data_IF_332998624870
#
_entry.id   IF_332998624870
#
_cell.length_a   1.000
_cell.length_b   1.000
_cell.length_c   1.000
_cell.angle_alpha   90.00
_cell.angle_beta   90.00
_cell.angle_gamma   90.00
#
_symmetry.space_group_name_H-M   'P 1'
#
loop_
_entity.id
_entity.type
_entity.pdbx_description
1 polymer ?
#
# COMPACT_ATOMS: atom_id res chain seq x y z
N UNK A 1 -5.36 17.22 -42.43
CA UNK A 1 -6.26 17.80 -41.73
C UNK A 1 -7.70 18.66 -41.72
N UNK A 2 -8.83 18.31 -42.75
CA UNK A 2 -9.78 19.28 -42.31
C UNK A 2 -10.85 18.64 -41.74
N UNK A 3 -10.90 17.32 -41.22
CA UNK A 3 -12.16 16.81 -40.65
C UNK A 3 -12.46 17.58 -38.70
N UNK A 4 -11.88 18.51 -38.91
CA UNK A 4 -12.44 18.30 -37.07
C UNK A 4 -12.69 19.82 -37.30
N UNK A 5 -13.28 21.11 -38.19
CA UNK A 5 -13.27 21.98 -38.93
C UNK A 5 -15.03 21.82 -38.14
N UNK A 6 -15.67 20.39 -38.67
CA UNK A 6 -17.18 20.90 -38.69
C UNK A 6 -17.88 19.84 -37.57
N UNK A 7 -17.08 19.86 -36.04
CA UNK A 7 -17.83 20.05 -34.73
C UNK A 7 -18.76 21.06 -34.39
N UNK A 8 -19.98 20.62 -33.49
CA UNK A 8 -20.94 21.83 -33.31
C UNK A 8 -19.88 22.71 -32.70
N UNK A 9 -19.60 24.07 -32.26
CA UNK A 9 -18.88 24.69 -31.49
C UNK A 9 -19.89 24.48 -29.91
N UNK A 10 -19.75 23.76 -29.31
CA UNK A 10 -20.63 23.44 -28.01
C UNK A 10 -20.58 25.26 -27.07
N UNK A 11 -21.75 25.40 -26.73
CA UNK A 11 -21.85 26.63 -26.27
C UNK A 11 -21.10 26.90 -25.29
N UNK A 12 -20.54 28.32 -25.11
CA UNK A 12 -19.54 28.49 -24.38
C UNK A 12 -19.88 28.61 -22.47
N UNK A 13 -21.33 28.37 -22.71
CA UNK A 13 -22.08 28.56 -21.01
C UNK A 13 -22.01 27.19 -20.49
N UNK A 14 -22.55 25.46 -21.39
CA UNK A 14 -22.05 24.28 -21.01
C UNK A 14 -20.34 24.43 -20.94
N UNK A 15 -19.46 24.71 -21.53
CA UNK A 15 -17.92 24.81 -21.63
C UNK A 15 -17.65 24.97 -19.97
N UNK A 16 -17.95 26.45 -19.60
CA UNK A 16 -18.12 26.90 -18.27
C UNK A 16 -18.82 26.55 -16.93
N UNK A 17 -19.91 25.93 -17.25
CA UNK A 17 -20.86 25.29 -15.79
C UNK A 17 -20.39 23.80 -15.52
N UNK A 18 -19.59 23.53 -16.53
CA UNK A 18 -19.23 21.93 -15.98
C UNK A 18 -17.84 21.51 -15.34
N UNK A 19 -17.01 22.34 -15.22
CA UNK A 19 -15.93 22.32 -14.61
C UNK A 19 -16.27 22.97 -13.27
N UNK A 20 -17.09 23.94 -12.91
CA UNK A 20 -18.50 24.51 -11.71
C UNK A 20 -19.11 23.36 -10.91
N UNK A 21 -19.60 22.33 -11.84
CA UNK A 21 -20.66 21.49 -11.36
C UNK A 21 -19.46 20.34 -10.67
N UNK A 22 -18.58 19.78 -11.60
CA UNK A 22 -17.44 19.01 -11.07
C UNK A 22 -17.21 19.60 -9.82
N UNK A 23 -16.86 20.12 -9.71
CA UNK A 23 -16.44 21.02 -8.61
C UNK A 23 -17.04 20.90 -7.27
N UNK A 24 -18.49 21.55 -7.30
CA UNK A 24 -19.37 21.12 -6.27
C UNK A 24 -19.66 19.66 -6.28
N UNK A 25 -19.74 18.78 -6.86
CA UNK A 25 -19.49 17.30 -6.92
C UNK A 25 -18.22 16.75 -6.36
N UNK A 26 -17.32 17.00 -6.40
CA UNK A 26 -16.30 16.99 -5.83
C UNK A 26 -15.98 17.44 -4.07
N UNK A 27 -16.75 18.45 -4.18
CA UNK A 27 -16.78 19.30 -2.87
C UNK A 27 -18.23 18.94 -1.92
N UNK A 28 -18.77 17.94 -2.70
CA UNK A 28 -20.01 16.84 -2.31
C UNK A 28 -19.40 15.68 -1.50
N UNK A 29 -18.61 15.21 -2.23
CA UNK A 29 -17.34 13.88 -1.98
C UNK A 29 -17.00 14.24 -0.43
N UNK A 30 -16.81 15.53 0.28
CA UNK A 30 -15.71 15.43 1.25
C UNK A 30 -15.92 15.10 2.22
N UNK A 31 -17.28 14.23 2.70
CA UNK A 31 -17.04 13.36 3.67
C UNK A 31 -16.86 11.89 3.35
N UNK A 32 -17.04 11.57 2.33
CA UNK A 32 -16.01 10.52 1.60
C UNK A 32 -15.01 10.02 1.84
N UNK A 33 -14.04 11.39 1.30
CA UNK A 33 -12.79 11.53 1.46
C UNK A 33 -12.42 11.40 3.07
N UNK A 34 -12.64 12.10 3.81
CA UNK A 34 -12.60 11.96 5.57
C UNK A 34 -13.07 10.86 5.97
N UNK A 35 -13.46 9.85 5.56
CA UNK A 35 -14.07 8.49 6.07
C UNK A 35 -12.92 7.54 5.27
N UNK A 36 -12.31 8.30 3.86
CA UNK A 36 -11.24 7.12 2.99
C UNK A 36 -10.28 7.34 4.16
N UNK A 37 -9.82 8.69 4.62
CA UNK A 37 -8.66 9.02 5.06
C UNK A 37 -8.61 8.65 6.46
N UNK A 38 -9.32 8.39 7.61
CA UNK A 38 -9.52 7.62 9.00
C UNK A 38 -9.07 6.37 8.89
N UNK A 39 -9.75 5.35 8.02
CA UNK A 39 -9.76 4.34 7.31
C UNK A 39 -8.67 3.65 7.41
N UNK A 40 -7.28 4.68 5.98
CA UNK A 40 -6.04 4.52 5.85
C UNK A 40 -5.26 4.68 6.61
N UNK A 41 -5.55 6.03 7.68
CA UNK A 41 -4.73 5.83 8.55
C UNK A 41 -4.68 4.72 10.07
N UNK A 42 -5.96 4.59 10.00
CA UNK A 42 -6.17 3.66 11.21
C UNK A 42 -5.48 2.22 10.48
N UNK A 43 -5.53 1.92 9.51
CA UNK A 43 -4.87 0.38 8.88
C UNK A 43 -3.67 0.79 9.12
N UNK A 44 -2.55 1.54 8.62
CA UNK A 44 -0.91 2.09 8.46
C UNK A 44 -0.63 1.52 10.16
N UNK A 45 -1.64 2.27 11.08
CA UNK A 45 -1.21 2.08 12.58
C UNK A 45 -1.59 0.68 13.32
N UNK A 46 -2.57 -0.27 12.92
CA UNK A 46 -2.91 -1.38 13.30
C UNK A 46 -1.94 -2.49 12.26
N UNK A 47 -1.16 -2.02 11.76
CA UNK A 47 -0.16 -3.05 10.86
C UNK A 47 1.29 -2.92 11.34
N UNK A 48 1.31 -2.09 12.76
CA UNK A 48 2.51 -1.99 13.28
C UNK A 48 2.42 -2.89 14.54
N UNK A 49 2.92 -4.09 14.39
CA UNK A 49 2.71 -5.11 15.88
C UNK A 49 4.40 -4.97 16.86
N UNK A 50 4.21 -4.70 17.84
CA UNK A 50 5.84 -4.77 18.27
C UNK A 50 6.03 -6.04 18.21
N UNK A 51 5.83 -7.11 18.68
CA UNK A 51 6.18 -8.20 18.39
C UNK A 51 7.03 -8.80 17.17
N UNK A 52 6.73 -8.08 16.35
CA UNK A 52 7.28 -8.59 15.02
C UNK A 52 8.57 -7.57 14.67
N UNK A 53 8.57 -6.15 15.37
CA UNK A 53 9.81 -5.43 15.42
C UNK A 53 10.66 -5.49 16.15
N UNK A 54 10.68 -6.50 17.41
CA UNK A 54 11.60 -6.39 18.66
C UNK A 54 12.97 -7.02 18.10
N UNK A 55 13.24 -7.98 17.20
CA UNK A 55 14.16 -8.55 16.37
C UNK A 55 14.87 -7.60 16.13
N UNK A 56 13.97 -6.53 14.91
CA UNK A 56 15.01 -5.96 14.30
C UNK A 56 14.77 -4.44 14.15
N UNK A 57 13.90 -3.89 15.03
CA UNK A 57 13.91 -2.80 15.75
C UNK A 57 15.01 -1.76 15.81
N UNK A 58 16.18 -2.07 15.93
CA UNK A 58 17.57 -0.90 15.97
C UNK A 58 18.08 -1.07 14.53
N UNK A 59 18.08 -1.95 13.99
CA UNK A 59 18.23 -1.43 12.13
C UNK A 59 17.14 -0.92 11.28
N UNK A 60 15.58 -0.88 12.08
CA UNK A 60 14.29 -0.21 11.28
C UNK A 60 14.51 0.87 11.94
N UNK A 61 14.71 1.27 13.38
CA UNK A 61 14.96 2.49 13.51
C UNK A 61 15.76 3.56 12.79
N UNK A 62 17.36 3.07 12.49
CA UNK A 62 17.93 3.72 12.14
C UNK A 62 17.85 3.59 10.68
N UNK A 63 17.91 2.59 9.47
CA UNK A 63 17.15 3.27 8.36
C UNK A 63 16.09 4.09 8.01
N UNK A 64 15.02 4.04 8.88
CA UNK A 64 14.01 4.92 9.12
C UNK A 64 14.50 6.31 9.46
N UNK A 65 15.23 6.69 10.43
CA UNK A 65 15.38 8.06 10.77
C UNK A 65 16.76 8.40 9.21
N UNK A 66 17.38 7.51 8.88
CA UNK A 66 18.52 8.45 7.69
C UNK A 66 17.21 8.43 6.54
N UNK A 67 16.93 7.84 6.42
CA UNK A 67 15.80 7.68 5.34
C UNK A 67 15.01 9.28 5.28
N UNK A 68 13.92 9.38 6.96
CA UNK A 68 13.48 10.49 6.52
C UNK A 68 14.13 12.08 6.94
N UNK A 69 15.64 12.09 7.26
CA UNK A 69 16.45 12.69 7.59
C UNK A 69 17.13 13.34 6.44
N UNK A 70 17.29 12.80 5.78
CA UNK A 70 18.35 12.44 4.45
C UNK A 70 16.78 13.10 3.00
N UNK A 71 15.69 12.55 3.33
CA UNK A 71 14.21 12.84 2.20
C UNK A 71 14.88 14.63 3.04
N UNK A 72 14.08 14.72 4.07
CA UNK A 72 13.88 16.06 4.45
C UNK A 72 14.75 17.13 3.92
N UNK A 73 15.99 16.48 4.16
CA UNK A 73 17.23 17.96 3.97
C UNK A 73 17.47 17.89 2.71
N UNK A 74 17.19 17.27 2.21
CA UNK A 74 17.33 17.37 0.43
C UNK A 74 16.10 17.85 0.00
N UNK A 75 15.41 17.41 0.42
CA UNK A 75 13.82 18.38 0.02
C UNK A 75 13.61 19.77 -0.05
N UNK A 76 14.09 20.12 1.48
CA UNK A 76 14.29 21.48 2.32
C UNK A 76 15.15 22.36 1.46
N UNK A 77 16.26 21.84 1.21
CA UNK A 77 17.26 22.57 -0.02
C UNK A 77 16.78 22.84 -1.45
N UNK A 78 16.22 21.87 -1.93
CA UNK A 78 15.76 21.69 -3.39
C UNK A 78 14.71 22.95 -3.05
N UNK A 79 13.67 22.68 -2.55
CA UNK A 79 12.95 23.81 -2.25
C UNK A 79 13.14 24.99 -2.10
N UNK A 80 13.63 25.50 -0.94
CA UNK A 80 14.69 26.68 -0.75
C UNK A 80 14.97 27.63 -2.36
N UNK A 81 15.93 26.44 -3.35
CA UNK A 81 16.00 26.70 -4.60
C UNK A 81 15.19 27.06 -5.50
N UNK A 82 14.15 26.24 -5.54
CA UNK A 82 13.23 26.23 -6.66
C UNK A 82 12.04 27.09 -6.46
N UNK A 83 11.64 27.59 -5.04
CA UNK A 83 10.54 28.37 -4.53
C UNK A 83 10.19 29.57 -5.71
N UNK A 84 11.56 30.32 -6.15
CA UNK A 84 11.26 31.37 -7.03
C UNK A 84 10.54 31.54 -8.23
N UNK A 85 10.55 30.06 -9.12
CA UNK A 85 9.97 29.07 -9.80
C UNK A 85 8.35 28.99 -9.50
N UNK A 86 8.00 28.37 -8.56
CA UNK A 86 6.89 28.10 -8.26
C UNK A 86 5.68 29.27 -8.46
N UNK A 87 6.21 30.46 -8.11
CA UNK A 87 5.12 31.64 -8.35
C UNK A 87 4.41 31.78 -6.61
N UNK A 88 4.94 31.49 -5.71
CA UNK A 88 4.42 32.10 -4.21
C UNK A 88 4.12 33.45 -4.84
N UNK A 89 3.00 33.85 -3.64
CA UNK A 89 3.43 34.98 -3.03
C UNK A 89 4.72 35.17 -2.61
N UNK A 90 4.90 36.99 -2.40
CA UNK A 90 5.93 37.33 -1.38
C UNK A 90 6.19 37.16 0.16
N UNK A 91 6.88 36.13 0.22
CA UNK A 91 7.16 35.82 1.81
C UNK A 91 8.15 36.36 2.56
N UNK A 92 7.84 36.28 3.80
CA UNK A 92 8.98 36.57 4.59
C UNK A 92 10.15 35.05 4.64
N UNK A 93 11.61 35.27 4.65
CA UNK A 93 12.44 34.00 4.59
C UNK A 93 11.95 33.27 5.73
N UNK A 94 11.23 33.83 7.07
CA UNK A 94 11.06 32.43 7.80
C UNK A 94 9.85 31.67 7.28
N UNK A 95 9.37 32.27 6.97
CA UNK A 95 7.98 31.61 6.35
C UNK A 95 8.08 30.84 4.99
N UNK A 96 9.33 30.85 4.18
CA UNK A 96 10.07 30.61 2.95
C UNK A 96 10.22 28.97 3.86
N UNK A 97 11.05 29.03 4.64
CA UNK A 97 11.71 27.57 5.43
C UNK A 97 11.25 27.18 5.77
N UNK A 98 9.28 27.86 6.68
CA UNK A 98 8.46 27.06 6.55
C UNK A 98 7.89 26.36 5.65
N UNK A 99 7.80 26.65 4.53
CA UNK A 99 7.02 25.86 3.08
C UNK A 99 7.68 25.12 3.07
N UNK A 100 9.06 25.18 2.72
CA UNK A 100 9.90 24.23 2.05
C UNK A 100 10.27 23.12 3.35
N UNK A 101 10.26 23.49 4.35
CA UNK A 101 10.28 21.99 5.78
C UNK A 101 9.10 21.34 4.97
N UNK A 102 7.67 21.99 5.42
CA UNK A 102 6.53 21.35 5.08
C UNK A 102 6.81 20.36 3.75
N UNK A 103 7.21 20.73 2.97
CA UNK A 103 7.22 20.26 1.65
C UNK A 103 8.54 18.83 1.95
N UNK A 104 9.86 19.01 2.73
CA UNK A 104 10.33 18.03 3.55
C UNK A 104 9.79 16.95 4.03
N UNK A 105 8.85 17.18 4.50
CA UNK A 105 8.28 16.28 6.03
C UNK A 105 6.89 15.43 4.92
N UNK A 106 6.37 16.19 4.01
CA UNK A 106 5.45 15.51 2.67
C UNK A 106 6.12 14.35 1.97
N UNK A 107 7.16 14.57 1.45
CA UNK A 107 7.86 14.01 0.58
C UNK A 107 8.87 12.76 1.50
N UNK A 108 8.74 12.67 2.73
CA UNK A 108 8.84 11.51 3.72
C UNK A 108 7.76 10.71 2.75
N UNK A 109 6.71 10.78 3.14
CA UNK A 109 5.54 10.27 3.08
C UNK A 109 5.58 8.42 2.05
N UNK A 110 5.49 7.81 2.44
CA UNK A 110 5.48 6.05 1.65
C UNK A 110 4.09 5.99 1.51
N UNK A 111 3.66 4.82 0.86
CA UNK A 111 2.23 4.18 0.71
C UNK A 111 2.39 2.44 0.92
N UNK A 112 1.84 2.40 1.93
CA UNK A 112 1.72 0.89 1.97
C UNK A 112 0.98 -0.30 1.27
N UNK A 113 -0.18 0.68 0.70
CA UNK A 113 -0.85 -0.28 0.53
C UNK A 113 -0.24 -0.51 -1.33
N UNK A 114 0.33 0.09 -1.34
CA UNK A 114 1.22 -0.13 -3.12
C UNK A 114 2.05 -1.09 -2.79
N UNK A 115 2.62 -1.05 -1.62
CA UNK A 115 3.92 -1.70 -1.21
C UNK A 115 3.35 -3.51 -1.02
N UNK A 116 1.79 -3.44 -0.25
CA UNK A 116 1.43 -4.51 -0.36
C UNK A 116 1.16 -5.56 -1.62
N UNK A 117 0.29 -4.32 -2.13
CA UNK A 117 -0.09 -5.00 -3.93
C UNK A 117 1.17 -5.62 -4.80
N UNK A 118 2.16 -5.36 -4.40
CA UNK A 118 3.45 -5.48 -5.33
C UNK A 118 4.00 -6.92 -4.48
N UNK A 119 3.83 -6.93 -3.02
CA UNK A 119 4.10 -7.97 -2.45
C UNK A 119 3.15 -9.16 -2.77
N UNK A 120 2.09 -8.85 -2.98
CA UNK A 120 0.71 -9.70 -2.95
C UNK A 120 1.12 -10.71 -4.82
N UNK A 121 1.39 -9.45 -5.04
CA UNK A 121 1.46 -9.94 -6.88
C UNK A 121 2.33 -10.75 -6.81
N UNK A 122 3.81 -10.77 -6.31
CA UNK A 122 4.76 -11.15 -6.14
C UNK A 122 4.84 -12.89 -5.71
N UNK A 123 4.48 -12.67 -4.88
CA UNK A 123 3.91 -13.70 -3.75
C UNK A 123 5.33 -13.33 -2.83
N UNK A 124 5.89 -12.38 -2.87
CA UNK A 124 6.73 -11.71 -1.80
C UNK A 124 7.15 -12.22 -0.43
N UNK A 125 7.86 -13.08 -0.23
CA UNK A 125 8.18 -13.70 1.23
C UNK A 125 9.55 -13.59 1.38
N UNK A 126 10.56 -12.73 2.78
CA UNK A 126 11.55 -13.17 3.25
C UNK A 126 12.02 -11.81 3.89
N UNK A 127 13.70 -11.68 4.40
CA UNK A 127 14.03 -10.67 5.03
C UNK A 127 14.02 -8.99 4.26
N UNK A 128 13.84 -9.27 3.07
CA UNK A 128 14.20 -7.60 2.18
C UNK A 128 12.55 -7.46 2.46
N UNK A 129 11.21 -8.18 1.98
CA UNK A 129 10.21 -7.65 2.18
C UNK A 129 10.37 -7.04 3.55
N UNK A 130 10.10 -8.25 4.48
CA UNK A 130 9.64 -7.91 5.65
C UNK A 130 10.13 -6.75 6.50
N UNK A 131 11.64 -6.79 6.37
CA UNK A 131 12.49 -5.26 6.51
C UNK A 131 11.58 -4.08 5.82
N UNK A 132 11.47 -4.26 4.40
CA UNK A 132 10.86 -3.03 3.77
C UNK A 132 9.64 -2.89 4.21
N UNK A 133 8.78 -3.78 4.37
CA UNK A 133 7.36 -3.56 5.55
C UNK A 133 7.64 -2.79 6.66
N UNK A 134 8.32 -3.47 7.08
CA UNK A 134 8.74 -2.80 8.63
C UNK A 134 9.01 -1.23 8.66
N UNK A 135 9.63 -1.23 8.32
CA UNK A 135 10.42 0.68 7.15
C UNK A 135 9.54 1.55 6.95
N UNK A 136 8.48 0.96 5.87
CA UNK A 136 7.57 1.78 5.55
C UNK A 136 6.56 1.94 6.78
N UNK A 137 5.86 0.50 7.59
CA UNK A 137 5.04 1.18 8.33
C UNK A 137 5.31 2.17 9.94
N UNK A 138 6.16 1.96 10.33
CA UNK A 138 7.62 2.82 11.07
C UNK A 138 7.63 4.34 10.27
N UNK A 139 7.68 4.44 9.48
CA UNK A 139 8.24 5.46 8.90
C UNK A 139 7.05 6.45 8.40
N UNK A 140 5.72 6.09 8.23
CA UNK A 140 4.53 6.41 8.01
C UNK A 140 3.94 7.05 9.12
N UNK A 141 4.26 6.71 10.69
CA UNK A 141 3.80 6.94 11.87
C UNK A 141 4.44 8.25 11.81
N UNK A 142 5.88 8.34 11.62
CA UNK A 142 6.93 9.29 11.76
C UNK A 142 6.69 10.29 11.18
N UNK A 143 6.31 9.91 9.91
CA UNK A 143 5.97 10.98 8.67
C UNK A 143 4.97 11.59 9.22
N UNK A 144 3.68 11.74 10.08
CA UNK A 144 2.53 12.37 10.16
C UNK A 144 2.65 12.94 11.55
N UNK A 145 3.71 12.20 12.04
CA UNK A 145 3.72 12.93 13.76
C UNK A 145 4.81 14.05 12.98
N UNK A 146 5.70 14.04 11.99
CA UNK A 146 6.27 15.38 11.87
C UNK A 146 5.89 16.57 10.56
N UNK A 147 4.56 15.77 10.26
CA UNK A 147 3.87 16.86 9.30
C UNK A 147 2.78 17.48 10.54
N UNK A 148 2.48 16.66 11.31
CA UNK A 148 1.82 17.71 12.10
C UNK A 148 2.53 18.76 13.01
N UNK A 149 3.38 18.60 13.56
CA UNK A 149 4.03 19.34 14.10
C UNK A 149 4.64 20.44 12.99
N UNK A 150 5.07 20.03 12.11
CA UNK A 150 5.63 21.32 10.67
C UNK A 150 4.08 22.21 10.24
N UNK A 151 3.00 21.35 10.01
CA UNK A 151 1.79 22.51 9.72
C UNK A 151 1.36 23.49 10.65
N UNK A 152 1.24 23.10 11.80
CA UNK A 152 0.90 23.97 13.11
C UNK A 152 2.44 24.91 13.50
N UNK A 153 3.33 24.83 13.00
CA UNK A 153 4.78 25.72 13.59
C UNK A 153 4.22 26.46 12.48
N UNK A 154 4.21 26.16 10.91
CA UNK A 154 4.09 26.96 9.63
C UNK A 154 2.81 27.61 10.54
N UNK A 155 1.76 27.30 10.22
CA UNK A 155 0.25 28.46 10.96
C UNK A 155 0.58 29.38 11.85
N UNK A 156 1.89 29.05 12.80
CA UNK A 156 1.96 30.01 13.99
C UNK A 156 3.06 31.62 13.01
N UNK A 157 3.74 30.43 12.18
CA UNK A 157 4.72 31.36 11.64
C UNK A 157 3.63 32.50 10.24
N UNK A 158 2.89 32.08 9.84
CA UNK A 158 1.94 32.83 8.98
C UNK A 158 0.97 33.48 9.52
N UNK A 159 0.71 33.83 10.96
CA UNK A 159 -0.41 34.71 11.58
C UNK A 159 0.53 35.31 12.52
N UNK A 160 0.40 36.97 11.66
CA UNK A 160 0.76 38.22 11.94
C UNK A 160 0.43 38.57 13.15
N UNK A 161 0.26 37.73 14.34
CA UNK A 161 0.73 38.04 15.67
C UNK A 161 2.12 38.24 16.37
N UNK A 162 3.08 39.24 16.44
CA UNK A 162 3.72 40.32 17.21
C UNK A 162 3.61 40.09 19.03
N UNK A 163 4.59 39.26 19.42
CA UNK A 163 4.92 39.12 20.79
C UNK A 163 4.64 37.62 21.08
N UNK A 164 5.66 37.52 21.95
CA UNK A 164 6.10 36.22 22.90
C UNK A 164 6.52 35.16 21.90
N UNK A 165 7.31 34.80 20.91
CA UNK A 165 7.50 33.60 20.39
C UNK A 165 7.85 32.38 20.63
N UNK A 166 7.94 31.99 21.86
CA UNK A 166 8.77 30.83 22.67
C UNK A 166 7.18 29.80 22.85
N UNK A 167 6.42 30.38 23.84
CA UNK A 167 5.56 29.60 24.83
C UNK A 167 3.92 29.66 24.08
N UNK A 168 3.66 30.54 23.59
CA UNK A 168 2.45 30.77 22.78
C UNK A 168 2.52 30.20 21.66
N UNK A 169 3.45 30.24 20.40
CA UNK A 169 3.66 29.70 19.62
C UNK A 169 3.57 28.08 19.69
N UNK A 170 4.21 27.41 20.36
CA UNK A 170 4.09 26.34 20.59
C UNK A 170 2.76 25.39 21.75
N UNK A 171 2.27 26.08 22.13
CA UNK A 171 1.16 25.71 23.13
C UNK A 171 0.06 25.31 21.70
N UNK A 172 0.05 26.22 20.62
CA UNK A 172 -1.37 25.66 19.78
C UNK A 172 -1.00 24.02 19.27
N UNK A 173 0.33 23.38 18.92
CA UNK A 173 0.59 22.55 17.95
C UNK A 173 0.75 21.37 19.58
N UNK A 174 1.39 22.07 20.56
CA UNK A 174 1.22 21.11 21.63
C UNK A 174 0.02 20.45 22.06
N UNK A 175 -0.93 21.29 21.74
CA UNK A 175 -2.23 21.16 22.61
C UNK A 175 -3.24 20.07 21.09
N UNK A 176 -2.99 20.25 20.27
CA UNK A 176 -3.42 19.62 18.73
C UNK A 176 -2.79 18.44 18.62
N UNK A 177 -2.08 18.19 19.21
CA UNK A 177 -1.18 16.74 19.22
C UNK A 177 -1.29 16.10 20.36
N UNK A 178 -1.23 16.46 21.76
CA UNK A 178 -1.82 16.26 22.91
C UNK A 178 -3.46 15.47 22.51
N UNK A 179 -4.47 16.17 22.26
CA UNK A 179 -5.62 15.89 22.34
C UNK A 179 -5.36 15.25 20.94
N UNK A 180 -4.88 14.74 19.90
CA UNK A 180 -4.84 14.19 18.83
C UNK A 180 -4.10 12.17 19.82
N UNK A 181 -3.19 12.72 20.35
CA UNK A 181 -2.86 11.66 21.09
C UNK A 181 -3.76 10.80 22.27
N UNK A 182 -4.38 11.63 22.65
CA UNK A 182 -5.94 11.32 23.96
C UNK A 182 -6.64 10.77 23.37
N UNK A 183 -7.22 10.95 21.93
CA UNK A 183 -8.56 10.45 21.29
C UNK A 183 -7.99 9.35 20.35
N UNK A 184 -6.64 9.10 19.91
CA UNK A 184 -6.02 8.23 19.85
C UNK A 184 -5.94 7.01 20.53
N UNK A 185 -5.36 7.10 21.49
CA UNK A 185 -5.33 6.13 22.38
C UNK A 185 -6.79 5.58 23.26
N UNK A 186 -7.20 6.65 23.63
CA UNK A 186 -8.95 6.48 24.14
C UNK A 186 -9.66 5.40 22.35
N UNK A 187 -9.38 5.65 21.61
CA UNK A 187 -10.21 5.04 20.45
C UNK A 187 -9.25 3.53 20.45
N UNK A 188 -8.22 3.52 20.40
CA UNK A 188 -7.48 2.38 19.82
C UNK A 188 -7.77 1.44 21.56
N UNK A 189 -8.09 2.26 22.60
CA UNK A 189 -8.67 1.12 23.81
C UNK A 189 -9.66 0.63 23.38
N UNK A 190 -10.56 1.29 22.99
CA UNK A 190 -12.50 0.37 22.40
C UNK A 190 -12.24 0.50 22.03
N UNK A 191 -11.61 0.21 20.55
CA UNK A 191 -11.25 -0.89 19.48
C UNK A 191 -11.10 -2.23 19.72
N UNK A 192 -9.47 -2.02 21.03
CA UNK A 192 -9.43 -3.19 21.61
C UNK A 192 -10.64 -3.94 22.16
N UNK A 193 -10.90 -3.12 23.32
CA UNK A 193 -12.11 -3.82 24.16
C UNK A 193 -13.41 -4.77 23.31
N UNK A 194 -13.66 -3.55 22.16
CA UNK A 194 -14.80 -4.28 21.25
C UNK A 194 -14.11 -4.95 20.56
N UNK A 195 -12.96 -5.37 20.30
CA UNK A 195 -12.76 -6.74 19.06
C UNK A 195 -11.82 -7.35 19.92
N UNK A 196 -11.08 -7.66 20.76
CA UNK A 196 -10.38 -8.33 21.58
C UNK A 196 -11.10 -8.87 22.83
N UNK A 197 -12.62 -8.62 22.86
CA UNK A 197 -13.37 -9.31 23.78
C UNK A 197 -13.07 -10.43 23.93
N UNK A 198 -13.38 -11.34 24.67
CA UNK A 198 -13.39 -13.26 24.68
C UNK A 198 -14.96 -12.74 24.92
N UNK A 199 -16.00 -13.60 24.75
CA UNK A 199 -17.49 -13.67 24.88
C UNK A 199 -17.84 -13.32 26.63
N UNK A 200 -16.69 -13.46 27.58
CA UNK A 200 -16.80 -13.41 28.94
C UNK A 200 -17.02 -11.69 28.99
N UNK A 201 -16.39 -10.52 28.59
CA UNK A 201 -16.81 -9.37 28.81
C UNK A 201 -17.59 -8.41 28.75
N UNK A 202 -18.10 -8.50 27.40
CA UNK A 202 -19.12 -8.19 26.51
C UNK A 202 -20.15 -8.79 27.31
N UNK A 203 -20.77 -9.09 28.28
CA UNK A 203 -21.60 -9.53 28.71
C UNK A 203 -22.03 -8.46 29.89
N UNK A 204 -21.16 -7.32 29.90
CA UNK A 204 -21.76 -5.79 30.32
C UNK A 204 -21.91 -4.69 29.26
N UNK A 205 -22.02 -5.14 28.22
CA UNK A 205 -23.25 -4.36 27.15
C UNK A 205 -23.84 -5.17 26.69
N UNK A 206 -24.94 -4.71 27.26
CA UNK A 206 -26.60 -5.70 27.66
C UNK A 206 -27.13 -5.75 25.54
N UNK A 207 -26.67 -4.45 25.18
CA UNK A 207 -26.97 -4.40 23.80
C UNK A 207 -26.53 -5.08 22.26
N UNK A 208 -24.44 -5.03 22.81
CA UNK A 208 -24.28 -5.74 21.84
C UNK A 208 -23.58 -7.45 21.74
N UNK A 209 -23.82 -8.25 22.72
CA UNK A 209 -24.17 -9.30 23.17
C UNK A 209 -25.57 -9.83 23.35
N UNK A 210 -26.40 -9.45 23.20
CA UNK A 210 -27.77 -9.53 22.85
C UNK A 210 -27.56 -10.04 21.05
N UNK A 211 -26.73 -8.98 19.99
CA UNK A 211 -27.02 -8.88 18.95
C UNK A 211 -26.34 -9.92 18.53
N UNK A 212 -24.70 -10.08 18.88
CA UNK A 212 -24.28 -11.03 18.27
C UNK A 212 -24.49 -12.57 18.20
N UNK A 213 -25.40 -12.30 19.51
CA UNK A 213 -25.76 -13.88 19.42
C UNK A 213 -26.64 -14.77 18.76
N UNK A 214 -27.76 -13.74 18.05
CA UNK A 214 -28.47 -13.82 17.29
C UNK A 214 -28.18 -13.70 15.49
N UNK A 215 -26.69 -13.41 15.23
CA UNK A 215 -26.19 -13.62 13.97
C UNK A 215 -25.49 -14.32 13.91
N UNK A 216 -25.37 -14.97 12.33
CA UNK A 216 -24.87 -15.99 11.41
C UNK A 216 -23.37 -15.43 11.60
N UNK A 217 -22.29 -16.06 11.84
CA UNK A 217 -20.88 -15.64 11.66
C UNK A 217 -20.35 -14.62 10.84
N UNK A 218 -20.74 -14.67 9.44
CA UNK A 218 -20.63 -14.06 8.34
C UNK A 218 -21.30 -12.65 9.07
N UNK A 219 -22.24 -12.69 9.71
CA UNK A 219 -22.62 -11.28 10.06
C UNK A 219 -22.48 -10.43 10.84
N UNK A 220 -21.52 -11.19 11.65
CA UNK A 220 -20.34 -11.06 12.91
C UNK A 220 -19.27 -10.09 12.25
N UNK A 221 -18.69 -10.80 12.04
CA UNK A 221 -17.31 -9.98 10.81
C UNK A 221 -18.17 -8.95 10.09
N UNK A 222 -19.34 -8.75 9.44
CA UNK A 222 -19.68 -7.52 8.79
C UNK A 222 -20.08 -6.76 9.71
N UNK A 223 -21.01 -6.52 10.99
CA UNK A 223 -21.08 -5.71 12.06
C UNK A 223 -19.56 -5.03 12.47
N UNK A 224 -18.37 -5.98 12.55
CA UNK A 224 -17.22 -5.63 13.19
C UNK A 224 -16.84 -4.78 12.05
N UNK A 225 -17.21 -4.88 11.04
CA UNK A 225 -16.16 -4.11 9.89
C UNK A 225 -16.80 -2.55 10.34
N UNK A 226 -18.28 -2.68 10.33
CA UNK A 226 -18.71 -1.54 10.26
C UNK A 226 -18.84 -0.54 11.31
N UNK A 227 -18.42 -1.35 12.30
CA UNK A 227 -17.36 -0.57 13.36
C UNK A 227 -16.22 -0.08 13.80
N UNK A 228 -15.81 -0.38 13.07
CA UNK A 228 -14.44 -0.18 12.73
C UNK A 228 -14.27 1.26 12.01
N UNK A 229 -14.84 0.94 11.15
CA UNK A 229 -15.20 1.70 10.34
C UNK A 229 -15.86 3.39 10.39
N UNK A 230 -16.82 2.62 11.66
CA UNK A 230 -17.55 3.86 12.28
C UNK A 230 -17.07 4.86 12.96
N UNK A 231 -16.10 4.04 13.79
CA UNK A 231 -15.22 4.56 14.63
C UNK A 231 -14.15 5.72 14.45
N UNK A 232 -13.78 4.73 13.36
CA UNK A 232 -12.40 5.34 12.91
C UNK A 232 -12.90 6.92 11.99
N UNK A 233 -14.01 6.63 11.72
CA UNK A 233 -14.48 8.36 10.95
C UNK A 233 -15.26 9.05 12.10
N UNK A 234 -15.64 8.63 12.97
CA UNK A 234 -15.95 9.46 14.84
C UNK A 234 -14.81 10.29 15.49
N UNK A 235 -13.33 9.17 15.46
CA UNK A 235 -12.22 9.87 15.74
C UNK A 235 -11.81 11.18 14.52
N UNK A 236 -12.16 10.70 14.26
CA UNK A 236 -11.16 11.83 12.86
C UNK A 236 -11.83 12.82 12.69
N UNK A 237 -13.46 12.86 13.01
CA UNK A 237 -14.07 13.65 12.71
C UNK A 237 -14.24 14.87 14.51
N UNK A 238 -14.19 14.02 15.47
CA UNK A 238 -13.76 14.38 16.91
C UNK A 238 -12.77 15.38 16.76
N UNK A 239 -11.57 14.97 16.31
CA UNK A 239 -10.27 15.62 16.14
C UNK A 239 -10.78 16.65 15.60
N UNK A 240 -10.66 16.46 14.00
CA UNK A 240 -11.24 17.62 13.15
C UNK A 240 -12.34 18.64 13.81
N UNK A 241 -13.23 18.55 14.80
CA UNK A 241 -13.96 19.35 15.69
C UNK A 241 -13.26 20.06 16.65
N UNK A 242 -12.07 19.24 17.13
CA UNK A 242 -10.97 19.72 18.37
C UNK A 242 -10.32 20.90 17.83
N UNK A 243 -10.25 20.91 17.27
CA UNK A 243 -8.93 21.17 16.10
C UNK A 243 -7.46 20.78 16.56
N UNK A 244 -7.52 19.09 16.21
CA UNK A 244 -6.93 18.21 16.62
C UNK A 244 -6.41 17.73 15.51
N UNK A 245 -4.83 16.96 15.39
CA UNK A 245 -4.68 16.54 14.16
C UNK A 245 -5.67 15.03 13.80
N UNK A 246 -6.36 14.70 13.12
CA UNK A 246 -7.40 14.15 13.14
C UNK A 246 -6.45 12.59 12.28
N UNK A 247 -5.40 12.55 11.35
CA UNK A 247 -4.66 11.46 10.93
C UNK A 247 -3.79 11.03 12.16
N UNK A 248 -3.16 11.49 12.78
CA UNK A 248 -2.18 11.11 13.81
C UNK A 248 -3.14 10.35 14.71
N UNK A 249 -4.68 11.03 14.98
CA UNK A 249 -5.65 10.14 16.18
C UNK A 249 -6.23 9.03 15.81
N UNK A 250 -6.11 8.86 14.35
CA UNK A 250 -6.23 7.61 13.52
C UNK A 250 -5.61 6.55 13.69
N UNK A 251 -4.21 7.00 12.97
CA UNK A 251 -3.05 6.25 13.47
C UNK A 251 -2.91 5.58 14.53
N UNK A 252 -2.59 6.14 15.54
CA UNK A 252 -2.93 5.70 17.19
C UNK A 252 -3.81 5.45 17.73
N UNK A 253 -4.84 5.38 16.89
CA UNK A 253 -6.20 4.66 17.19
C UNK A 253 -5.45 3.09 16.41
N UNK A 254 -4.95 2.58 15.56
CA UNK A 254 -4.32 1.69 15.03
C UNK A 254 -3.55 1.06 15.67
N UNK A 255 -2.46 1.62 16.37
CA UNK A 255 -1.22 1.16 16.95
C UNK A 255 -1.81 0.84 18.19
N UNK A 256 -2.54 1.43 18.99
CA UNK A 256 -2.76 0.76 20.22
C UNK A 256 -3.92 0.03 20.15
N UNK A 257 -4.91 -0.15 19.41
CA UNK A 257 -5.62 -1.47 18.92
C UNK A 257 -5.28 -2.54 18.57
N UNK A 258 -3.84 -2.54 17.84
CA UNK A 258 -2.97 -3.78 17.44
C UNK A 258 -2.43 -4.36 18.58
N UNK A 259 -1.75 -3.26 19.39
CA UNK A 259 -0.64 -3.69 20.46
C UNK A 259 -1.02 -3.97 22.10
N UNK A 260 -2.44 -3.19 22.21
CA UNK A 260 -2.87 -3.64 23.70
C UNK A 260 -3.19 -4.83 24.42
N UNK A 261 -2.87 -5.25 25.55
CA UNK A 261 -3.39 -6.71 26.30
C UNK A 261 -2.33 -7.61 26.00
N UNK A 262 -2.76 -9.01 26.75
CA UNK A 262 -1.30 -10.18 26.02
C UNK A 262 -1.26 -10.46 24.67
N UNK A 263 -0.06 -10.71 24.01
CA UNK A 263 0.62 -11.09 22.94
C UNK A 263 -0.90 -11.82 21.61
N UNK A 264 -1.45 -13.05 23.00
CA UNK A 264 -2.05 -13.63 22.19
C UNK A 264 -3.59 -12.41 21.87
N UNK A 265 -3.46 -11.94 22.61
CA UNK A 265 -4.83 -10.83 22.77
C UNK A 265 -4.61 -9.91 21.41
N UNK A 266 -3.16 -9.08 21.45
CA UNK A 266 -3.52 -8.37 20.43
C UNK A 266 -2.59 -8.71 19.06
N UNK A 267 -2.44 -9.99 18.62
CA UNK A 267 -2.46 -10.63 17.70
C UNK A 267 -3.93 -11.07 16.95
N UNK A 268 -4.69 -11.59 17.98
CA UNK A 268 -6.35 -11.73 17.36
C UNK A 268 -7.10 -10.48 17.36
N UNK A 269 -6.79 -9.25 17.77
CA UNK A 269 -7.10 -8.12 16.92
C UNK A 269 -6.50 -7.53 16.30
N UNK A 270 -5.61 -7.45 15.60
CA UNK A 270 -4.90 -7.20 14.54
C UNK A 270 -5.40 -7.97 13.35
N UNK A 271 -5.75 -9.45 13.39
CA UNK A 271 -5.75 -10.19 12.71
C UNK A 271 -7.54 -10.09 12.18
N UNK A 272 -8.41 -9.77 13.62
CA UNK A 272 -9.67 -9.18 12.90
C UNK A 272 -9.87 -7.64 12.34
N UNK A 273 -8.87 -6.49 12.75
CA UNK A 273 -8.63 -5.62 11.77
C UNK A 273 -8.21 -5.87 10.55
N UNK A 274 -7.41 -6.59 10.31
CA UNK A 274 -7.28 -6.54 8.46
C UNK A 274 -8.03 -7.54 7.67
N UNK A 275 -8.56 -8.30 8.60
CA UNK A 275 -9.90 -8.32 8.03
C UNK A 275 -10.95 -7.81 7.65
N UNK A 276 -11.58 -6.68 8.49
CA UNK A 276 -12.40 -5.63 8.68
C UNK A 276 -11.84 -5.02 7.44
N UNK A 277 -10.64 -4.42 6.83
CA UNK A 277 -10.00 -3.77 6.03
C UNK A 277 -10.33 -4.56 5.05
N UNK A 278 -10.24 -5.51 5.26
CA UNK A 278 -9.86 -6.43 3.89
C UNK A 278 -11.41 -6.18 2.87
N UNK A 279 -12.55 -6.08 3.44
CA UNK A 279 -13.83 -5.91 3.18
C UNK A 279 -14.29 -4.75 2.48
N UNK A 280 -13.36 -3.68 3.83
CA UNK A 280 -13.51 -2.43 3.28
C UNK A 280 -12.32 -1.38 2.37
N UNK A 281 -11.30 -1.90 2.04
CA UNK A 281 -9.91 -1.52 1.89
C UNK A 281 -10.33 -1.56 0.36
N UNK A 282 -10.77 -2.08 -0.98
CA UNK A 282 -10.63 -2.08 -1.89
C UNK A 282 -11.65 -1.22 -2.38
N UNK A 283 -13.01 -0.65 -1.88
CA UNK A 283 -14.06 0.54 -1.98
C UNK A 283 -13.21 1.40 -1.96
N UNK A 284 -13.19 1.63 -0.42
CA UNK A 284 -12.32 3.06 0.03
C UNK A 284 -10.68 3.53 -1.25
N UNK A 285 -9.91 2.55 -1.45
CA UNK A 285 -8.56 2.56 -1.98
C UNK A 285 -10.02 3.32 -3.53
N UNK A 286 -10.14 2.37 -4.06
CA UNK A 286 -11.19 2.91 -5.38
C UNK A 286 -11.23 4.41 -5.40
N UNK A 287 -12.80 4.39 -4.44
CA UNK A 287 -13.00 6.10 -4.50
C UNK A 287 -12.60 6.68 -4.01
N UNK A 288 -11.10 6.47 -2.98
CA UNK A 288 -9.97 7.65 -2.74
C UNK A 288 -8.96 8.24 -3.92
N UNK A 289 -8.99 7.23 -4.73
CA UNK A 289 -7.83 6.81 -5.94
C UNK A 289 -8.80 7.95 -6.83
N UNK A 290 -10.28 7.22 -7.18
CA UNK A 290 -10.71 8.07 -8.44
C UNK A 290 -10.62 9.24 -8.35
N UNK A 291 -11.41 9.67 -6.88
CA UNK A 291 -11.42 10.95 -6.38
C UNK A 291 -10.06 12.16 -6.38
N UNK A 292 -8.92 11.42 -5.95
CA UNK A 292 -7.54 11.99 -6.22
C UNK A 292 -7.06 12.36 -7.77
N UNK A 293 -7.37 10.87 -8.30
CA UNK A 293 -7.36 11.37 -9.71
C UNK A 293 -8.42 12.54 -10.85
N UNK A 294 -9.43 12.54 -9.99
CA UNK A 294 -10.34 13.97 -10.66
C UNK A 294 -9.98 14.98 -10.22
N UNK A 295 -9.27 15.36 -8.96
CA UNK A 295 -8.77 16.67 -8.74
C UNK A 295 -7.56 16.95 -9.40
N UNK A 296 -6.80 16.08 -10.22
CA UNK A 296 -5.61 16.48 -10.86
C UNK A 296 -6.02 17.31 -11.69
N UNK A 297 -5.32 18.63 -11.75
CA UNK A 297 -5.15 19.35 -12.56
C UNK A 297 -3.86 19.33 -13.78
N UNK A 298 -4.16 18.71 -14.63
CA UNK A 298 -3.05 18.31 -16.08
C UNK A 298 -2.48 19.32 -16.51
N UNK A 299 -3.43 20.89 -16.27
CA UNK A 299 -2.72 22.40 -16.53
C UNK A 299 -1.50 22.55 -16.10
N UNK A 300 -2.03 22.30 -14.41
CA UNK A 300 -1.31 22.69 -13.07
C UNK A 300 -0.08 21.81 -13.57
N UNK A 301 0.14 20.58 -13.68
CA UNK A 301 0.77 19.29 -13.71
C UNK A 301 1.99 19.76 -14.84
N UNK A 302 1.57 20.19 -16.08
CA UNK A 302 2.73 20.21 -17.07
C UNK A 302 3.45 21.76 -17.05
N UNK A 303 2.65 22.79 -16.40
CA UNK A 303 3.04 23.86 -16.20
C UNK A 303 4.30 23.75 -14.74
N UNK A 304 4.36 23.11 -13.88
CA UNK A 304 5.19 22.95 -12.70
C UNK A 304 5.80 21.71 -13.37
N UNK A 305 6.24 20.66 -14.52
CA UNK A 305 6.81 20.12 -14.52
C UNK A 305 7.78 20.21 -14.52
N UNK A 306 8.57 20.68 -14.55
CA UNK A 306 10.34 21.44 -14.60
C UNK A 306 10.59 21.52 -13.10
N UNK A 307 10.07 21.93 -12.36
CA UNK A 307 10.19 22.20 -10.58
C UNK A 307 10.26 20.69 -10.43
N UNK A 308 9.08 20.15 -10.36
CA UNK A 308 8.34 18.37 -10.21
C UNK A 308 9.50 17.70 -10.21
N UNK A 309 10.30 17.90 -11.91
CA UNK A 309 11.44 16.57 -11.65
C UNK A 309 12.18 16.81 -10.83
N UNK A 310 12.79 18.22 -11.00
CA UNK A 310 13.97 18.46 -9.36
C UNK A 310 14.27 17.89 -8.56
N UNK A 311 12.59 18.17 -8.06
CA UNK A 311 12.33 17.33 -6.57
C UNK A 311 12.23 16.17 -6.70
N UNK A 312 11.87 15.58 -7.75
CA UNK A 312 11.33 13.94 -7.91
C UNK A 312 12.84 13.51 -7.81
N UNK A 313 13.75 14.17 -8.51
CA UNK A 313 15.81 13.82 -8.65
C UNK A 313 16.34 14.04 -7.68
N UNK A 314 15.55 14.58 -6.75
CA UNK A 314 16.63 15.00 -5.45
C UNK A 314 16.10 14.21 -4.30
N UNK A 315 14.52 13.54 -4.67
CA UNK A 315 14.07 12.48 -3.61
C UNK A 315 14.37 11.49 -3.60
N UNK A 316 14.54 10.69 -5.06
CA UNK A 316 15.44 9.95 -5.04
C UNK A 316 16.51 9.27 -5.10
N UNK A 317 17.69 10.57 -5.08
CA UNK A 317 18.83 10.12 -4.04
C UNK A 317 18.76 10.13 -2.94
N UNK A 318 18.02 11.04 -2.23
CA UNK A 318 18.05 11.81 -0.63
C UNK A 318 17.92 9.82 -0.07
N UNK A 319 16.82 8.86 -1.03
CA UNK A 319 15.89 8.05 -0.51
C UNK A 319 17.21 6.97 -0.45
N UNK A 320 17.84 7.17 -1.84
CA UNK A 320 19.21 6.07 -2.01
C UNK A 320 20.25 6.45 -1.01
N UNK A 321 20.67 7.41 -0.63
CA UNK A 321 21.43 7.81 0.28
C UNK A 321 21.02 6.99 1.67
N UNK A 322 20.36 7.78 2.15
CA UNK A 322 19.26 7.92 3.18
C UNK A 322 19.01 6.61 3.64
N UNK A 323 18.62 5.09 2.59
CA UNK A 323 18.84 4.26 3.05
C UNK A 323 19.84 3.01 2.94
N UNK A 324 20.84 3.43 2.04
CA UNK A 324 21.94 2.79 2.14
C UNK A 324 22.49 2.98 3.83
N UNK A 325 23.08 4.46 4.28
CA UNK A 325 23.37 4.91 5.38
C UNK A 325 23.08 4.75 6.06
N UNK A 326 21.92 4.32 6.57
CA UNK A 326 21.09 3.81 7.58
C UNK A 326 20.94 2.15 7.18
N UNK A 327 21.32 1.69 6.35
CA UNK A 327 21.58 0.11 5.98
C UNK A 327 22.87 -0.11 6.61
N UNK A 328 23.70 0.77 6.63
CA UNK A 328 25.36 0.34 6.64
C UNK A 328 25.21 0.44 8.41
N UNK A 329 25.00 1.49 8.48
CA UNK A 329 24.69 1.85 9.96
C UNK A 329 23.91 1.31 10.51
N UNK A 330 22.63 0.37 10.37
CA UNK A 330 21.92 -0.80 10.65
C UNK A 330 22.73 -2.04 10.42
N UNK A 331 24.14 -2.20 9.99
CA UNK A 331 24.47 -3.74 9.87
C UNK A 331 23.46 -4.25 8.97
N UNK A 332 22.79 -4.04 8.20
CA UNK A 332 22.06 -4.57 7.34
C UNK A 332 23.01 -5.31 6.27
N UNK A 333 22.47 -6.77 6.10
CA UNK A 333 23.51 -7.56 4.71
C UNK A 333 23.44 -6.64 3.69
N UNK A 334 24.61 -6.75 2.98
CA UNK A 334 24.93 -5.76 1.79
C UNK A 334 23.82 -6.02 0.31
N UNK A 335 23.72 -7.18 0.20
CA UNK A 335 22.67 -7.37 -0.47
C UNK A 335 21.85 -7.15 -0.24
N UNK A 336 20.99 -6.64 1.26
CA UNK A 336 19.40 -6.20 1.08
C UNK A 336 19.66 -4.67 0.82
N UNK A 337 20.51 -3.74 1.96
CA UNK A 337 21.19 -3.12 1.87
C UNK A 337 21.02 -2.10 0.48
N UNK A 338 21.84 -2.73 -0.47
CA UNK A 338 21.61 -1.73 -1.95
C UNK A 338 20.14 -1.74 -2.92
N UNK A 339 19.41 -2.05 -2.17
CA UNK A 339 18.05 -2.36 -2.52
C UNK A 339 16.84 -1.67 -1.83
N UNK A 340 16.95 -1.59 -0.20
CA UNK A 340 15.80 -0.52 0.58
C UNK A 340 15.67 0.56 0.02
N UNK A 341 16.01 1.31 -0.79
CA UNK A 341 15.18 2.65 -1.78
C UNK A 341 14.46 2.12 -2.75
N UNK A 342 14.65 1.22 -3.78
CA UNK A 342 13.68 0.87 -4.32
C UNK A 342 12.24 0.54 -3.64
N UNK A 343 12.48 -0.05 -2.65
CA UNK A 343 11.17 -0.26 -1.85
C UNK A 343 10.29 0.59 -1.27
N UNK A 344 11.20 2.28 -0.85
CA UNK A 344 10.36 3.65 -0.47
C UNK A 344 9.75 4.76 -1.30
N UNK A 345 10.18 4.61 -2.82
CA UNK A 345 9.44 5.94 -3.81
C UNK A 345 8.59 5.84 -4.08
N UNK A 346 7.52 4.84 -3.72
CA UNK A 346 5.84 5.06 -3.76
C UNK A 346 5.27 5.95 -3.24
N UNK A 347 4.84 7.34 -3.47
CA UNK A 347 3.81 7.74 -3.14
C UNK A 347 2.06 7.51 -3.97
N UNK A 348 1.53 7.58 -2.59
CA UNK A 348 -0.53 7.62 -3.34
C UNK A 348 -0.86 8.00 -1.83
N UNK A 349 -2.03 7.02 -1.28
CA UNK A 349 -2.99 7.92 -0.79
C UNK A 349 -2.97 9.21 0.33
N UNK A 350 -1.51 8.57 1.28
CA UNK A 350 -1.06 9.41 2.73
C UNK A 350 -0.75 10.87 1.65
N UNK A 351 0.14 10.67 0.74
CA UNK A 351 0.78 11.79 0.41
C UNK A 351 -0.31 12.91 -0.33
N UNK A 352 -1.41 12.01 -1.11
CA UNK A 352 -2.15 13.29 -1.33
C UNK A 352 -3.55 13.60 -0.40
N UNK A 353 -3.84 13.06 0.49
CA UNK A 353 -4.63 13.23 1.57
C UNK A 353 -3.46 14.30 2.26
N UNK A 354 -2.39 13.95 2.68
CA UNK A 354 -1.60 15.31 3.39
C UNK A 354 -1.25 17.10 2.64
N UNK A 355 -1.40 16.63 1.38
CA UNK A 355 -1.45 17.41 -0.09
C UNK A 355 -2.83 18.14 0.37
N UNK A 356 -3.86 17.50 0.64
CA UNK A 356 -5.06 18.26 0.59
C UNK A 356 -5.34 18.89 1.64
N UNK A 357 -4.62 18.73 2.94
CA UNK A 357 -4.67 18.91 4.28
C UNK A 357 -4.20 20.48 3.77
N UNK A 358 -2.63 20.72 3.30
CA UNK A 358 -2.21 21.92 2.97
C UNK A 358 -3.10 22.69 2.51
N UNK A 359 -3.77 22.49 0.92
CA UNK A 359 -4.14 23.32 0.04
C UNK A 359 -6.06 23.56 1.20
N UNK A 360 -6.46 22.80 1.90
CA UNK A 360 -6.83 23.39 3.10
C UNK A 360 -6.81 24.35 3.88
N UNK A 361 -5.95 24.04 5.01
CA UNK A 361 -5.22 25.21 5.55
C UNK A 361 -4.63 26.28 5.47
N UNK A 362 -3.89 26.22 3.91
CA UNK A 362 -3.60 27.65 3.47
C UNK A 362 -4.30 27.83 1.80
N UNK A 363 -5.29 28.68 2.35
CA UNK A 363 -6.22 28.66 1.10
C UNK A 363 -5.25 29.90 0.27
N UNK A 364 -4.79 30.74 0.73
CA UNK A 364 -3.93 31.70 -0.32
C UNK A 364 -2.53 30.92 -1.21
N UNK A 365 -2.03 30.24 -0.98
CA UNK A 365 -0.84 29.42 -1.47
C UNK A 365 -0.95 28.19 -1.91
N UNK A 366 -1.20 27.66 -0.81
CA UNK A 366 -1.27 25.89 -0.64
C UNK A 366 -1.91 25.35 -2.04
N UNK A 367 -3.25 25.61 -2.86
CA UNK A 367 -3.53 25.74 -4.25
C UNK A 367 -2.08 24.98 -5.37
N UNK A 368 -1.10 25.98 -5.16
CA UNK A 368 -0.54 26.05 -5.95
C UNK A 368 0.97 25.45 -5.32
N UNK A 369 1.16 25.36 -4.21
CA UNK A 369 2.25 24.46 -3.67
C UNK A 369 2.00 22.95 -3.82
N UNK A 370 0.24 22.70 -3.61
CA UNK A 370 -0.01 21.32 -3.61
C UNK A 370 0.10 21.09 -5.44
N UNK A 371 -0.45 21.67 -6.51
CA UNK A 371 0.00 21.48 -7.45
C UNK A 371 1.32 20.66 -7.64
N UNK A 372 2.09 21.33 -7.13
CA UNK A 372 3.64 21.15 -7.54
C UNK A 372 3.46 20.06 -7.12
N UNK A 373 3.53 19.57 -5.75
CA UNK A 373 3.85 18.61 -4.65
C UNK A 373 2.57 17.13 -5.47
N UNK A 374 1.77 17.15 -6.21
CA UNK A 374 0.73 16.18 -6.49
C UNK A 374 1.79 15.68 -7.93
N UNK A 375 2.47 16.82 -8.71
CA UNK A 375 3.23 16.24 -9.91
C UNK A 375 4.68 15.55 -9.36
N UNK A 376 5.55 15.37 -8.66
CA UNK A 376 6.54 14.83 -7.85
C UNK A 376 5.24 13.77 -7.44
N UNK A 377 4.16 13.36 -6.61
CA UNK A 377 3.93 12.34 -6.27
C UNK A 377 3.14 11.29 -7.44
N UNK A 378 2.48 11.60 -8.91
CA UNK A 378 2.47 10.87 -9.52
C UNK A 378 3.55 10.33 -10.46
N UNK A 379 4.85 11.32 -10.61
CA UNK A 379 5.83 10.63 -10.84
C UNK A 379 6.57 9.79 -9.80
N UNK A 380 6.48 9.84 -8.66
CA UNK A 380 6.73 8.71 -7.87
C UNK A 380 6.02 7.36 -7.81
N UNK A 381 4.36 7.82 -8.14
CA UNK A 381 3.55 6.27 -8.49
C UNK A 381 3.54 5.77 -10.04
N UNK A 382 4.52 6.59 -10.63
CA UNK A 382 4.99 5.82 -11.76
C UNK A 382 5.99 4.72 -12.01
N UNK A 383 6.80 5.25 -10.97
CA UNK A 383 8.35 4.59 -11.07
C UNK A 383 8.17 4.20 -10.24
N UNK A 384 7.79 4.13 -8.73
CA UNK A 384 7.99 3.03 -7.33
C UNK A 384 7.74 2.07 -7.57
N UNK A 385 6.43 1.52 -7.82
CA UNK A 385 6.30 0.00 -8.05
C UNK A 385 6.79 -0.93 -9.15
N UNK A 386 7.06 -0.66 -10.09
CA UNK A 386 8.16 -1.46 -10.92
C UNK A 386 9.30 -1.68 -10.33
N UNK A 387 10.02 -0.63 -9.94
CA UNK A 387 11.34 -0.66 -9.53
C UNK A 387 11.01 -1.18 -7.81
N UNK A 388 9.94 -1.38 -7.01
CA UNK A 388 10.03 -2.20 -6.07
C UNK A 388 9.81 -3.26 -6.71
N UNK A 389 8.92 -4.20 -7.24
CA UNK A 389 9.12 -5.29 -7.83
C UNK A 389 10.40 -5.76 -7.93
N UNK A 390 10.63 -4.71 -9.41
CA UNK A 390 12.48 -5.44 -9.62
C UNK A 390 13.33 -6.26 -8.66
N UNK A 391 13.27 -4.99 -7.52
CA UNK A 391 13.66 -5.09 -6.03
C UNK A 391 13.61 -6.45 -5.31
N UNK A 392 12.20 -6.87 -5.10
CA UNK A 392 12.06 -8.15 -5.19
C UNK A 392 11.77 -9.69 -5.40
N UNK A 393 11.95 -9.11 -6.88
CA UNK A 393 12.62 -10.35 -7.73
C UNK A 393 14.02 -10.36 -7.60
N UNK A 394 14.84 -9.20 -7.72
CA UNK A 394 16.37 -9.45 -8.21
C UNK A 394 16.99 -9.81 -6.21
N UNK A 395 16.35 -9.51 -5.30
CA UNK A 395 16.61 -10.32 -3.67
C UNK A 395 15.97 -12.01 -3.65
N UNK A 396 15.47 -12.54 -4.62
CA UNK A 396 15.47 -13.58 -4.43
C UNK A 396 14.01 -14.24 -3.78
N UNK A 397 13.28 -13.50 -3.48
CA UNK A 397 12.45 -13.63 -2.56
C UNK A 397 11.13 -13.54 -3.37
N UNK A 398 10.70 -13.25 -4.67
CA UNK A 398 9.48 -13.55 -5.26
C UNK A 398 9.54 -14.78 -5.78
N UNK A 399 8.66 -15.43 -5.29
CA UNK A 399 7.89 -16.87 -5.71
C UNK A 399 6.81 -16.95 -6.73
N UNK A 400 6.35 -16.27 -7.25
CA UNK A 400 5.14 -16.11 -8.55
C UNK A 400 6.21 -15.77 -10.04
N UNK A 401 7.62 -15.50 -10.15
CA UNK A 401 8.50 -15.01 -11.12
C UNK A 401 9.20 -16.41 -11.36
N UNK A 402 9.38 -17.35 -10.85
CA UNK A 402 9.51 -19.14 -10.73
C UNK A 402 8.55 -19.70 -11.50
N UNK A 403 7.36 -18.90 -11.61
CA UNK A 403 6.55 -19.93 -12.37
C UNK A 403 6.92 -19.44 -13.74
N UNK A 404 6.82 -17.82 -13.84
CA UNK A 404 6.95 -17.24 -15.15
C UNK A 404 7.98 -17.43 -16.23
N UNK A 405 9.26 -18.05 -15.65
CA UNK A 405 10.46 -18.62 -15.75
C UNK A 405 9.93 -20.03 -16.39
N UNK A 406 9.26 -20.60 -15.73
CA UNK A 406 8.72 -22.30 -16.48
C UNK A 406 8.26 -22.05 -17.54
N UNK A 407 8.23 -20.53 -18.26
CA UNK A 407 8.26 -21.22 -19.94
C UNK A 407 9.64 -21.62 -20.62
N UNK A 408 9.16 -23.21 -21.31
CA UNK A 408 10.82 -23.92 -21.43
C UNK A 408 11.87 -22.47 -22.71
N UNK A 409 12.64 -21.78 -22.28
CA UNK A 409 13.66 -21.37 -23.75
C UNK A 409 13.95 -22.85 -24.08
N UNK A 410 13.06 -23.41 -25.19
CA UNK A 410 13.68 -24.09 -25.83
C UNK A 410 15.47 -24.02 -26.11
N UNK A 411 16.06 -24.68 -25.15
CA UNK A 411 17.47 -24.90 -25.29
C UNK A 411 17.62 -26.04 -26.85
N UNK A 412 18.71 -25.04 -27.64
CA UNK A 412 18.51 -25.80 -29.12
C UNK A 412 19.28 -27.34 -28.77
N UNK A 413 18.71 -28.33 -28.70
CA UNK A 413 18.79 -29.49 -28.53
C UNK A 413 18.24 -30.74 -29.13
N UNK A 414 17.41 -30.30 -29.77
CA UNK A 414 16.08 -30.98 -30.50
C UNK A 414 16.43 -31.67 -32.13
N UNK A 415 17.67 -30.95 -32.38
CA UNK A 415 18.08 -30.88 -33.93
C UNK A 415 19.14 -32.13 -34.31
N UNK A 416 18.85 -33.01 -32.85
CA UNK A 416 19.39 -34.45 -33.58
C UNK A 416 18.79 -35.48 -33.58
N UNK A 417 16.99 -35.42 -33.12
CA UNK A 417 16.00 -36.24 -33.37
C UNK A 417 15.21 -36.29 -34.06
N UNK A 418 14.97 -35.33 -35.00
CA UNK A 418 14.06 -35.25 -35.94
C UNK A 418 14.42 -36.38 -37.29
N UNK A 419 15.66 -36.43 -37.49
CA UNK A 419 16.26 -37.38 -38.75
C UNK A 419 16.20 -38.78 -38.85
N UNK A 420 16.24 -38.86 -37.47
CA UNK A 420 16.16 -40.53 -36.37
C UNK A 420 14.57 -41.26 -37.30
N UNK A 421 13.75 -39.96 -36.91
CA UNK A 421 12.31 -40.36 -36.85
C UNK A 421 11.93 -40.08 -38.25
N UNK A 422 12.41 -39.78 -38.94
CA UNK A 422 12.25 -39.58 -40.73
C UNK A 422 12.88 -40.98 -41.17
N UNK A 423 13.56 -41.05 -41.04
CA UNK A 423 14.26 -42.31 -42.00
C UNK A 423 13.40 -43.63 -41.25
N UNK A 424 13.23 -43.92 -40.36
CA UNK A 424 12.50 -45.00 -39.43
C UNK A 424 11.19 -45.33 -40.41
N UNK A 425 10.54 -43.82 -40.64
CA UNK A 425 9.21 -44.09 -41.66
C UNK A 425 9.56 -43.92 -42.93
N UNK A 426 10.15 -43.49 -43.52
CA UNK A 426 10.40 -44.31 -45.27
C UNK A 426 10.95 -45.30 -45.38
N UNK A 427 11.57 -46.36 -44.05
CA UNK A 427 11.33 -47.51 -44.19
C UNK A 427 10.53 -48.31 -44.25
N UNK A 428 9.39 -47.92 -43.46
CA UNK A 428 8.51 -49.10 -43.07
C UNK A 428 6.81 -48.73 -44.30
N UNK A 429 6.83 -47.71 -45.43
CA UNK A 429 6.12 -47.16 -46.20
C UNK A 429 6.43 -48.03 -47.47
N UNK A 430 8.06 -48.97 -47.95
CA UNK A 430 7.79 -49.56 -49.06
C UNK A 430 7.40 -51.06 -49.19
N UNK A 431 6.92 -51.29 -47.74
CA UNK A 431 6.53 -52.96 -47.88
C UNK A 431 4.86 -53.21 -47.50
N UNK A 432 4.34 -52.34 -47.31
CA UNK A 432 3.02 -52.41 -47.04
C UNK A 432 1.57 -52.13 -48.29
N UNK A 433 2.32 -51.65 -49.35
CA UNK A 433 1.58 -51.00 -50.72
C UNK A 433 1.50 -51.97 -51.53
N UNK A 434 1.83 -53.49 -51.29
CA UNK A 434 1.78 -54.68 -52.30
C UNK A 434 0.78 -56.11 -51.34
N UNK A 435 0.39 -55.77 -50.73
CA UNK A 435 -0.53 -56.56 -49.98
C UNK A 435 -1.90 -56.68 -49.82
N UNK A 436 -2.33 -55.09 -49.48
CA UNK A 436 -3.74 -54.72 -49.23
C UNK A 436 -4.58 -54.86 -49.64
N UNK A 437 -4.12 -54.52 -51.41
CA UNK A 437 -5.27 -54.53 -52.50
C UNK A 437 -6.41 -55.60 -52.43
N UNK A 438 -5.96 -56.82 -52.16
CA UNK A 438 -6.53 -57.72 -52.21
C UNK A 438 -7.62 -58.14 -50.97
N UNK A 439 -7.83 -57.76 -50.54
CA UNK A 439 -8.74 -57.63 -48.66
C UNK A 439 -9.89 -57.07 -48.78
N UNK A 440 -9.95 -55.86 -49.66
CA UNK A 440 -11.33 -55.13 -49.70
C UNK A 440 -12.34 -55.39 -50.90
N UNK A 441 -12.48 -56.29 -51.34
CA UNK A 441 -13.17 -56.66 -52.15
C UNK A 441 -13.81 -58.00 -51.79
N UNK A 442 -14.84 -58.34 -50.70
CA UNK A 442 -15.09 -59.61 -50.73
C UNK A 442 -15.82 -60.09 -49.45
N UNK A 443 -17.17 -59.89 -49.01
CA UNK A 443 -18.30 -60.43 -48.28
C UNK A 443 -18.29 -60.42 -46.96
N UNK A 444 -20.22 -60.26 -46.92
CA UNK A 444 -20.87 -60.02 -46.05
C UNK A 444 -20.70 -61.59 -45.21
N UNK A 445 -21.27 -61.65 -43.86
CA UNK A 445 -22.10 -62.94 -43.42
C UNK A 445 -22.46 -62.91 -41.91
N UNK A 446 -23.26 -62.32 -41.49
CA UNK A 446 -23.81 -62.82 -40.03
C UNK A 446 -23.14 -64.16 -38.98
N UNK A 447 -23.72 -63.67 -37.83
CA UNK A 447 -24.02 -64.74 -36.70
C UNK A 447 -22.77 -65.30 -35.92
N UNK A 448 -22.95 -66.16 -34.70
CA UNK A 448 -23.73 -66.05 -33.78
C UNK A 448 -23.23 -66.66 -32.68
N UNK A 449 -23.79 -66.46 -31.40
CA UNK A 449 -23.17 -67.46 -29.84
C UNK A 449 -22.61 -67.20 -29.06
N UNK A 450 -22.82 -67.00 -27.42
CA UNK A 450 -22.93 -67.77 -26.52
C UNK A 450 -21.64 -68.10 -25.79
N UNK A 451 -21.60 -67.91 -24.61
CA UNK A 451 -20.72 -68.95 -23.53
C UNK A 451 -19.81 -67.88 -22.92
N UNK A 452 -19.78 -67.48 -21.49
CA UNK A 452 -20.29 -68.30 -19.89
C UNK A 452 -19.03 -68.38 -19.65
N UNK A 453 -19.16 -68.01 -18.17
CA UNK A 453 -18.11 -68.18 -17.08
C UNK A 453 -16.49 -68.11 -16.87
N UNK A 454 -15.96 -67.92 -15.65
CA UNK A 454 -16.43 -67.69 -14.58
C UNK A 454 -14.51 -67.78 -13.98
N UNK A 455 -14.51 -66.99 -13.08
CA UNK A 455 -13.92 -67.41 -11.54
C UNK A 455 -13.15 -66.63 -11.18
N UNK A 456 -13.51 -65.91 -9.81
CA UNK A 456 -12.61 -65.20 -8.59
C UNK A 456 -11.99 -66.63 -7.57
N UNK A 457 -11.82 -66.18 -6.70
CA UNK A 457 -11.15 -65.47 -6.45
C UNK A 457 -9.31 -64.88 -5.23
N UNK A 458 -9.13 -64.24 -4.43
CA UNK A 458 -8.70 -64.22 -2.97
C UNK A 458 -7.47 -64.52 -2.53
N UNK A 459 -7.18 -63.37 -1.64
CA UNK A 459 -6.16 -63.39 -0.09
C UNK A 459 -4.81 -63.09 -0.76
N UNK A 460 -4.14 -62.02 -0.10
CA UNK A 460 -3.54 -61.46 1.54
C UNK A 460 -2.48 -62.34 1.68
N UNK A 461 -1.44 -61.72 2.22
CA UNK A 461 -0.04 -61.95 2.87
C UNK A 461 0.39 -61.14 3.91
N UNK A 462 0.96 -60.37 5.04
CA UNK A 462 1.23 -59.92 5.91
C UNK A 462 2.82 -60.20 6.45
N UNK A 463 3.01 -59.54 6.97
CA UNK A 463 4.48 -59.29 7.87
C UNK A 463 6.00 -59.74 7.72
N UNK A 464 6.96 -59.61 8.21
CA UNK A 464 6.77 -58.80 9.38
C UNK A 464 8.34 -57.63 9.80
N UNK A 465 8.78 -56.93 11.02
CA UNK A 465 9.51 -56.35 12.13
C UNK A 465 11.19 -56.66 11.94
N UNK A 466 11.92 -56.21 12.09
CA UNK A 466 12.92 -55.76 13.33
C UNK A 466 13.44 -54.54 13.27
N UNK A 467 13.94 -53.53 14.35
CA UNK A 467 13.89 -54.18 15.58
C UNK A 467 15.41 -53.72 15.86
N UNK A 468 15.83 -52.51 16.46
CA UNK A 468 17.17 -51.96 17.49
C UNK A 468 17.18 -50.51 17.95
N UNK A 469 16.77 -50.11 18.59
CA UNK A 469 17.81 -49.59 20.13
C UNK A 469 19.14 -48.98 19.18
N UNK A 470 19.92 -47.85 20.20
CA UNK A 470 19.52 -47.23 21.46
C UNK A 470 21.01 -46.41 21.29
N UNK A 471 20.82 -45.54 21.90
CA UNK A 471 22.39 -44.30 22.89
C UNK A 471 22.48 -43.29 21.75
N UNK A 472 22.66 -41.88 22.69
CA UNK A 472 23.59 -42.08 22.91
C UNK A 472 22.72 -40.27 23.47
#
# INVERSE_FOLDING_TARGET
MPLLASLPSFPARITSLYPRCFERAVNSLQLVDKCCLSVIALAAGAELHEGDLARIRGQVILITFAICTFTWAAIFFAMMLLLPWIGLPAFKYQQLQGIASLAGTLMMARSPASAIAVLKETEGRGAYCSLVMAVIVVKDVVTFLCFAINIELLQALMSDSGVSMGIRVLRGPVRSLLVAMLLGFGGGATLSTVLGSRPGLIARAPLFSSLTRRLSPSNVSRCKAIVVVGLAASVFALADRLDAEPLLACVLMGLVAANQGSEAQARSVQEELVMSFGLAMPVINMSFFALAGASIRLDALLSGLRVAICIWVARLLAIYFGSWIGGWAGRTPHDLRRRIWAGMITQAGVALGLVKTISARFPDWGPTFSAVMVSVIILNLLTGPPLFRSAVIASGEARASTNLQGIPVRSDASLSSSDAELDSLRAGKRSKSGVLLSELLGNEGRSSVDGAASLLPTQMSTRPSSGRSGLK
#
